data_IF_314293675922
#
_entry.id   IF_314293675922
#
_cell.length_a   1.000
_cell.length_b   1.000
_cell.length_c   1.000
_cell.angle_alpha   90.00
_cell.angle_beta   90.00
_cell.angle_gamma   90.00
#
_symmetry.space_group_name_H-M   'P 1'
#
loop_
_entity.id
_entity.type
_entity.pdbx_description
1 polymer ?
#
# COMPACT_ATOMS: atom_id res chain seq x y z
N UNK A 1 3.79 -12.35 22.16
CA UNK A 1 2.91 -11.12 21.88
C UNK A 1 3.02 -10.63 20.34
N UNK A 2 2.57 -11.27 19.86
CA UNK A 2 2.46 -10.53 18.06
C UNK A 2 2.15 -9.41 18.32
N UNK A 3 2.92 -8.10 17.81
CA UNK A 3 2.65 -7.06 17.95
C UNK A 3 2.01 -6.95 16.21
N UNK A 4 0.62 -7.17 15.85
CA UNK A 4 -0.04 -6.98 14.78
C UNK A 4 -0.33 -5.82 14.56
N UNK A 5 0.64 -5.62 13.10
CA UNK A 5 0.39 -3.82 12.50
C UNK A 5 -0.67 -3.47 12.06
N UNK A 6 -1.49 -4.63 11.86
CA UNK A 6 -3.04 -4.48 11.25
C UNK A 6 -4.05 -4.03 11.86
N UNK A 7 -3.74 -3.09 13.00
CA UNK A 7 -4.49 -2.66 13.40
C UNK A 7 -5.25 -0.84 12.67
N UNK A 8 -3.95 -0.82 12.07
CA UNK A 8 -4.70 0.18 11.25
C UNK A 8 -5.79 0.00 10.39
N UNK A 9 -6.41 -1.19 10.22
CA UNK A 9 -7.40 -1.53 9.28
C UNK A 9 -8.74 -1.15 9.82
N UNK A 10 -8.63 -1.27 11.10
CA UNK A 10 -9.87 -0.73 12.04
C UNK A 10 -10.33 0.73 11.82
N UNK A 11 -9.04 1.33 12.07
CA UNK A 11 -8.91 2.70 12.53
C UNK A 11 -9.14 3.38 10.79
N UNK A 12 -9.54 2.59 9.98
CA UNK A 12 -9.55 3.85 8.38
C UNK A 12 -10.77 3.15 8.09
N UNK A 13 -10.89 1.92 7.75
CA UNK A 13 -12.40 1.18 7.76
C UNK A 13 -13.31 0.27 9.00
N UNK A 14 -14.24 1.23 9.65
CA UNK A 14 -15.22 0.53 9.87
C UNK A 14 -16.54 0.75 9.11
N UNK A 15 -17.08 -0.13 8.60
CA UNK A 15 -18.23 0.02 7.07
C UNK A 15 -19.47 0.18 7.84
N UNK A 16 -18.97 1.76 8.45
CA UNK A 16 -19.99 2.65 8.81
C UNK A 16 -19.89 3.85 7.75
N UNK A 17 -21.31 4.41 7.65
CA UNK A 17 -21.17 5.77 6.49
C UNK A 17 -20.58 6.80 7.21
N UNK A 18 -19.83 6.74 7.59
CA UNK A 18 -19.26 8.48 8.51
C UNK A 18 -17.98 9.29 7.67
N UNK A 19 -18.51 10.00 7.16
CA UNK A 19 -17.73 10.81 6.19
C UNK A 19 -16.12 11.24 6.42
N UNK A 20 -15.99 10.45 7.83
CA UNK A 20 -14.69 11.04 8.34
C UNK A 20 -13.79 9.89 7.73
N UNK A 21 -13.37 9.21 7.30
CA UNK A 21 -13.40 7.34 6.84
C UNK A 21 -12.44 7.72 5.67
N UNK A 22 -12.10 6.90 5.07
CA UNK A 22 -11.40 6.93 3.80
C UNK A 22 -11.12 5.37 3.47
N UNK A 23 -11.30 4.82 2.35
CA UNK A 23 -11.10 3.14 1.64
C UNK A 23 -9.55 3.14 1.72
N UNK A 24 -9.41 1.58 2.64
CA UNK A 24 -8.17 1.32 3.15
C UNK A 24 -7.31 0.58 1.79
N UNK A 25 -6.53 0.13 1.63
CA UNK A 25 -5.96 -0.71 0.54
C UNK A 25 -4.47 -1.29 1.53
N UNK A 26 -4.97 -2.95 1.34
CA UNK A 26 -3.87 -3.90 1.39
C UNK A 26 -3.35 -4.44 0.35
N UNK A 27 -1.65 -3.69 0.56
CA UNK A 27 -0.89 -4.14 -0.51
C UNK A 27 0.67 -4.53 0.14
N UNK A 28 1.57 -5.08 -0.92
CA UNK A 28 1.29 -5.50 -2.17
C UNK A 28 0.69 -7.34 -2.84
N UNK A 29 -0.42 -7.55 -3.07
CA UNK A 29 -1.03 -8.84 -2.74
C UNK A 29 0.04 -9.64 -4.32
N UNK A 30 0.61 -10.43 -3.66
CA UNK A 30 1.18 -11.22 -2.81
C UNK A 30 2.45 -11.66 -2.84
N UNK A 31 3.21 -11.68 -1.57
CA UNK A 31 4.99 -11.99 -1.44
C UNK A 31 5.94 -10.64 -2.53
N UNK A 32 5.47 -9.65 -2.16
CA UNK A 32 5.88 -8.48 -2.46
C UNK A 32 7.74 -8.38 -1.22
N UNK A 33 7.40 -8.48 -0.69
CA UNK A 33 8.89 -8.38 0.63
C UNK A 33 9.64 -10.01 0.43
N UNK A 34 8.85 -10.98 -0.44
CA UNK A 34 10.08 -11.75 -1.09
C UNK A 34 10.99 -12.16 -1.93
N UNK A 35 10.91 -11.18 -2.45
CA UNK A 35 11.62 -11.03 -4.12
C UNK A 35 12.81 -11.48 -3.90
N UNK A 36 13.97 -12.31 -4.91
CA UNK A 36 14.94 -12.80 -4.51
C UNK A 36 15.88 -11.66 -4.63
N UNK A 37 16.84 -11.79 -3.49
CA UNK A 37 17.84 -10.75 -3.19
C UNK A 37 17.16 -9.28 -2.67
N UNK A 38 15.68 -9.15 -2.31
CA UNK A 38 15.55 -7.55 -2.17
C UNK A 38 15.38 -6.79 -3.35
N UNK A 39 15.03 -7.52 -4.74
CA UNK A 39 15.11 -6.76 -5.84
C UNK A 39 13.63 -6.04 -6.21
N UNK A 40 13.63 -4.98 -6.35
CA UNK A 40 11.90 -4.52 -6.11
C UNK A 40 11.05 -5.52 -7.50
N UNK A 41 9.93 -5.49 -7.40
CA UNK A 41 9.35 -6.15 -8.64
C UNK A 41 9.72 -7.63 -8.99
N UNK A 42 10.88 -8.36 -8.62
CA UNK A 42 11.15 -9.10 -9.11
C UNK A 42 10.81 -10.56 -8.71
N UNK A 43 11.02 -11.97 -8.70
CA UNK A 43 10.34 -13.18 -8.77
C UNK A 43 10.58 -13.57 -7.02
N UNK A 44 9.15 -13.90 -6.11
CA UNK A 44 9.58 -14.40 -5.14
C UNK A 44 9.59 -15.81 -5.26
N UNK A 45 11.04 -16.34 -5.11
CA UNK A 45 10.93 -18.05 -5.31
C UNK A 45 10.75 -18.70 -3.71
N UNK A 46 9.05 -19.30 -3.74
CA UNK A 46 9.03 -20.32 -2.35
C UNK A 46 8.04 -21.35 -2.64
N UNK A 47 7.80 -22.09 -1.54
CA UNK A 47 6.90 -22.71 -1.57
C UNK A 47 5.80 -22.55 -0.86
N UNK A 48 4.67 -23.08 -1.16
CA UNK A 48 2.86 -22.73 -0.79
C UNK A 48 2.79 -22.80 0.22
N UNK A 49 3.95 -23.38 1.42
CA UNK A 49 3.70 -23.24 2.59
C UNK A 49 4.79 -21.83 3.55
N UNK A 50 5.87 -21.43 3.04
CA UNK A 50 6.13 -19.90 2.81
C UNK A 50 5.76 -18.63 2.39
N UNK A 51 4.51 -19.32 1.57
CA UNK A 51 3.92 -18.05 0.63
C UNK A 51 2.43 -18.10 1.87
N UNK A 52 2.45 -19.29 2.71
CA UNK A 52 0.74 -19.16 3.31
C UNK A 52 1.04 -18.42 4.45
N UNK A 53 2.43 -19.30 5.01
CA UNK A 53 3.08 -19.05 6.18
C UNK A 53 3.39 -17.41 6.77
N UNK A 54 3.86 -17.26 5.42
CA UNK A 54 4.41 -15.68 5.59
C UNK A 54 4.33 -14.55 4.85
N UNK A 55 3.22 -14.59 3.84
CA UNK A 55 3.43 -13.30 3.20
C UNK A 55 1.17 -13.04 3.04
N UNK A 56 0.60 -14.45 3.42
CA UNK A 56 -0.59 -14.24 3.33
C UNK A 56 -1.41 -14.09 4.55
N UNK A 57 -0.29 -14.32 5.55
CA UNK A 57 -1.34 -14.19 6.87
C UNK A 57 -2.37 -12.40 7.02
N UNK A 58 -1.06 -11.13 6.74
CA UNK A 58 -1.96 -10.20 6.91
C UNK A 58 -2.52 -9.84 6.21
N UNK A 59 -3.31 -10.59 4.91
CA UNK A 59 -4.12 -10.11 4.07
C UNK A 59 -5.33 -10.76 4.24
N UNK A 60 -5.42 -12.26 4.85
CA UNK A 60 -6.24 -12.72 5.80
C UNK A 60 -7.01 -11.71 7.18
N UNK A 61 -5.96 -11.26 8.09
CA UNK A 61 -6.28 -10.19 9.13
C UNK A 61 -6.84 -9.22 8.67
N UNK A 62 -6.60 -7.84 7.46
CA UNK A 62 -7.00 -7.23 6.50
C UNK A 62 -8.12 -7.91 6.04
N UNK A 63 -8.64 -8.28 5.47
CA UNK A 63 -9.84 -9.00 5.35
C UNK A 63 -10.95 -8.99 5.97
N UNK A 64 -10.60 -9.79 7.18
CA UNK A 64 -11.47 -9.86 8.37
C UNK A 64 -11.92 -8.59 8.93
N UNK A 65 -10.76 -7.29 9.27
CA UNK A 65 -11.22 -6.44 9.40
C UNK A 65 -11.86 -5.56 8.12
N UNK A 66 -12.41 -6.06 7.10
CA UNK A 66 -13.06 -5.46 6.28
C UNK A 66 -12.55 -4.20 5.63
N UNK A 67 -11.07 -4.45 5.27
CA UNK A 67 -10.58 -3.50 4.16
C UNK A 67 -11.40 -3.81 2.64
N UNK A 68 -11.32 -2.23 2.09
CA UNK A 68 -12.28 -2.18 0.89
C UNK A 68 -10.78 -2.58 -0.56
N UNK A 69 -10.05 -2.44 -0.51
CA UNK A 69 -9.55 -2.28 -1.86
C UNK A 69 -8.29 -3.33 -1.23
N UNK A 70 -7.57 -4.36 -2.46
CA UNK A 70 -6.32 -4.55 -2.29
C UNK A 70 -5.67 -4.59 -3.93
N UNK A 71 -4.32 -4.30 -3.68
CA UNK A 71 -3.56 -3.59 -4.73
C UNK A 71 -2.45 -4.75 -5.04
N UNK A 72 -2.80 -5.42 -6.40
CA UNK A 72 -1.75 -6.86 -6.62
C UNK A 72 -0.36 -6.29 -6.66
N UNK A 73 0.79 -6.99 -6.40
CA UNK A 73 2.13 -6.08 -6.48
C UNK A 73 2.71 -6.75 -8.23
N UNK A 74 3.92 -5.44 -8.32
CA UNK A 74 4.57 -6.16 -9.46
C UNK A 74 5.54 -7.45 -9.95
N UNK A 75 5.89 -8.06 -8.65
CA UNK A 75 6.46 -9.09 -8.28
C UNK A 75 5.74 -10.60 -9.14
N UNK A 76 6.93 -11.09 -9.64
CA UNK A 76 5.91 -12.66 -9.77
C UNK A 76 6.18 -13.28 -8.33
N UNK A 77 5.68 -14.58 -8.42
CA UNK A 77 5.32 -15.59 -7.41
C UNK A 77 5.91 -16.93 -8.52
N UNK A 78 6.95 -18.10 -8.15
CA UNK A 78 7.66 -18.66 -8.96
C UNK A 78 7.53 -18.61 -10.74
N UNK A 79 7.91 -17.70 -11.15
CA UNK A 79 8.01 -17.22 -12.28
C UNK A 79 6.49 -16.49 -12.97
N UNK A 80 5.31 -16.59 -12.07
CA UNK A 80 4.19 -16.50 -12.59
C UNK A 80 3.75 -15.01 -11.91
N UNK A 81 3.27 -13.66 -13.06
CA UNK A 81 3.57 -12.60 -12.94
C UNK A 81 2.17 -12.29 -12.17
N UNK A 82 2.09 -11.47 -10.61
CA UNK A 82 0.91 -11.43 -9.92
C UNK A 82 -0.23 -11.10 -10.36
N UNK A 83 0.06 -9.70 -11.84
CA UNK A 83 -1.20 -9.06 -12.46
C UNK A 83 -1.54 -10.05 -12.97
N UNK A 84 -1.23 -11.29 -13.64
CA UNK A 84 -1.54 -12.25 -14.47
C UNK A 84 -1.85 -13.70 -13.50
N UNK A 85 -1.65 -13.46 -12.22
CA UNK A 85 -2.02 -14.75 -11.56
C UNK A 85 -3.58 -14.99 -11.22
N UNK A 86 -4.67 -15.87 -12.10
CA UNK A 86 -5.54 -16.12 -11.59
C UNK A 86 -5.82 -17.16 -10.43
N UNK A 87 -4.90 -17.97 -10.16
CA UNK A 87 -5.20 -18.74 -9.42
C UNK A 87 -5.21 -17.74 -7.52
N UNK A 88 -4.35 -17.28 -7.87
CA UNK A 88 -4.14 -16.34 -6.33
C UNK A 88 -4.87 -15.58 -6.21
N UNK A 89 -5.01 -14.50 -7.42
CA UNK A 89 -6.19 -12.93 -7.26
C UNK A 89 -7.64 -13.92 -7.38
N UNK A 90 -8.09 -14.66 -8.15
CA UNK A 90 -9.42 -14.75 -8.25
C UNK A 90 -9.51 -16.02 -7.41
N UNK A 91 -8.29 -17.49 -7.49
CA UNK A 91 -8.79 -18.60 -6.74
C UNK A 91 -8.86 -18.23 -5.09
N UNK A 92 -7.77 -17.62 -4.62
CA UNK A 92 -7.47 -17.69 -3.45
C UNK A 92 -7.83 -16.32 -2.70
N UNK A 93 -7.70 -14.99 -3.12
CA UNK A 93 -8.06 -14.09 -2.38
C UNK A 93 -9.91 -13.74 -2.56
N UNK A 94 -9.92 -13.83 -4.11
CA UNK A 94 -11.76 -13.36 -4.14
C UNK A 94 -12.48 -14.81 -3.56
N UNK A 95 -12.23 -15.99 -3.91
CA UNK A 95 -12.71 -17.16 -3.65
C UNK A 95 -12.63 -17.60 -2.35
N UNK A 96 -11.52 -18.13 -1.70
CA UNK A 96 -10.84 -18.95 -0.17
C UNK A 96 -11.26 -17.81 0.65
N UNK A 97 -10.44 -16.38 0.37
CA UNK A 97 -10.68 -15.45 1.39
C UNK A 97 -11.74 -15.08 1.07
N UNK A 98 -12.76 -15.13 0.69
CA UNK A 98 -13.86 -14.24 0.00
C UNK A 98 -13.74 -12.75 0.42
N UNK A 99 -13.01 -12.71 0.28
CA UNK A 99 -12.46 -10.81 -0.19
C UNK A 99 -13.58 -10.24 -1.03
N UNK A 100 -14.29 -9.34 -0.78
CA UNK A 100 -15.76 -8.49 -0.94
C UNK A 100 -15.74 -7.53 -1.76
N UNK A 101 -14.43 -6.59 -1.53
CA UNK A 101 -14.20 -5.19 -1.68
C UNK A 101 -14.03 -5.58 -3.42
N UNK A 102 -12.93 -4.71 -4.21
CA UNK A 102 -12.40 -4.88 -5.19
C UNK A 102 -10.56 -4.67 -5.17
N UNK A 103 -10.58 -5.45 -6.03
CA UNK A 103 -9.02 -5.91 -6.37
C UNK A 103 -8.08 -4.43 -7.68
N UNK A 104 -7.10 -3.99 -6.84
CA UNK A 104 -6.61 -2.69 -7.78
C UNK A 104 -4.81 -3.44 -8.37
N UNK A 105 -4.88 -2.79 -9.74
CA UNK A 105 -3.26 -3.20 -10.31
C UNK A 105 -2.61 -2.19 -9.80
N UNK A 106 -1.35 -1.97 -9.34
CA UNK A 106 -0.33 -1.05 -9.30
C UNK A 106 -0.39 -0.12 -10.45
N UNK A 107 0.82 0.57 -10.52
CA UNK A 107 0.99 1.97 -11.52
C UNK A 107 1.38 0.96 -12.49
N UNK A 108 0.63 1.18 -14.40
CA UNK A 108 1.38 0.21 -15.02
C UNK A 108 1.15 -1.02 -14.85
N UNK A 109 0.82 -2.07 -13.73
CA UNK A 109 1.26 -3.32 -13.55
C UNK A 109 0.97 -4.21 -14.34
N UNK A 110 0.01 -4.12 -15.28
CA UNK A 110 -0.72 -4.51 -16.02
C UNK A 110 0.16 -4.98 -17.37
N UNK A 111 0.88 -3.24 -17.55
CA UNK A 111 2.02 -3.07 -18.90
C UNK A 111 3.42 -4.41 -18.48
N UNK A 112 3.65 -4.32 -17.36
CA UNK A 112 4.78 -5.23 -16.96
C UNK A 112 4.63 -6.68 -16.21
N UNK A 113 3.13 -7.22 -17.54
CA UNK A 113 3.41 -7.95 -17.29
C UNK A 113 3.89 -9.08 -18.47
N UNK A 114 3.92 -7.85 -19.65
CA UNK A 114 5.11 -8.55 -20.35
C UNK A 114 6.60 -8.01 -20.58
N UNK A 115 7.45 -8.49 -21.13
CA UNK A 115 8.96 -7.95 -21.30
C UNK A 115 9.67 -8.01 -22.60
N UNK A 116 9.76 -6.93 -23.34
CA UNK A 116 9.70 -5.32 -22.26
C UNK A 116 8.03 -5.09 -22.01
N UNK A 117 8.40 -4.46 -21.09
CA UNK A 117 6.77 -3.82 -20.18
C UNK A 117 5.79 -3.15 -21.84
N UNK A 118 4.53 -3.18 -21.40
CA UNK A 118 3.96 -2.68 -22.87
C UNK A 118 4.05 -3.54 -24.31
N UNK A 119 4.52 -4.51 -24.38
CA UNK A 119 5.22 -4.66 -25.64
C UNK A 119 3.93 -5.85 -26.45
N UNK A 120 3.00 -6.06 -25.30
CA UNK A 120 1.80 -6.53 -26.06
C UNK A 120 0.48 -6.07 -24.93
N UNK A 121 0.05 -4.96 -25.17
CA UNK A 121 -0.76 -4.22 -24.38
C UNK A 121 -1.84 -5.02 -24.65
N UNK A 122 -2.81 -5.31 -25.40
CA UNK A 122 -3.80 -5.84 -24.91
C UNK A 122 -3.91 -7.56 -24.58
N UNK A 123 -2.60 -7.84 -24.35
CA UNK A 123 -2.24 -9.37 -23.61
C UNK A 123 -2.17 -8.63 -22.06
N UNK A 124 -2.06 -7.56 -21.79
CA UNK A 124 -2.01 -7.50 -20.61
C UNK A 124 -3.20 -6.79 -19.73
N UNK A 125 -4.10 -6.09 -21.22
CA UNK A 125 -5.44 -5.90 -20.75
C UNK A 125 -6.24 -7.51 -20.55
N UNK A 126 -6.00 -8.13 -21.34
CA UNK A 126 -6.76 -9.49 -21.29
C UNK A 126 -6.42 -10.30 -20.03
N UNK A 127 -4.87 -9.99 -19.87
CA UNK A 127 -4.10 -10.99 -18.53
C UNK A 127 -5.04 -11.30 -17.09
N UNK A 128 -4.54 -9.47 -16.66
CA UNK A 128 -4.68 -8.66 -15.58
C UNK A 128 -6.34 -8.58 -15.26
N UNK A 129 -7.41 -8.60 -16.65
CA UNK A 129 -8.66 -8.84 -16.30
C UNK A 129 -9.12 -10.00 -15.93
N UNK A 130 -8.97 -10.83 -16.83
CA UNK A 130 -9.32 -12.40 -16.79
C UNK A 130 -8.57 -12.83 -15.36
N UNK A 131 -7.16 -12.21 -14.79
CA UNK A 131 -6.43 -12.71 -13.44
C UNK A 131 -7.53 -13.00 -12.20
N UNK A 132 -8.77 -11.48 -12.47
CA UNK A 132 -9.61 -10.80 -11.64
C UNK A 132 -9.42 -9.69 -11.13
N UNK A 133 -8.60 -8.94 -11.63
CA UNK A 133 -8.17 -7.29 -11.49
C UNK A 133 -9.77 -6.63 -11.60
N UNK A 134 -10.27 -6.16 -10.86
CA UNK A 134 -11.60 -5.01 -11.12
C UNK A 134 -11.27 -3.59 -11.55
N UNK A 135 -9.88 -3.02 -10.98
CA UNK A 135 -9.69 -1.51 -11.61
C UNK A 135 -8.26 -1.60 -11.83
N UNK A 136 -8.04 -1.04 -13.16
CA UNK A 136 -6.76 -0.74 -13.57
C UNK A 136 -6.43 0.30 -13.45
N UNK A 137 -4.60 0.68 -12.82
CA UNK A 137 -4.63 2.14 -13.04
C UNK A 137 -3.54 2.32 -14.14
N UNK A 138 -4.24 2.86 -14.69
CA UNK A 138 -3.67 3.08 -15.64
C UNK A 138 -3.39 4.84 -15.62
N UNK A 139 -2.49 5.72 -15.72
CA UNK A 139 -1.88 6.68 -15.16
C UNK A 139 -1.93 7.62 -16.59
N UNK A 140 -2.13 7.27 -17.47
CA UNK A 140 -1.92 8.64 -18.55
C UNK A 140 -2.58 7.93 -19.78
N UNK A 141 -2.45 6.69 -20.47
CA UNK A 141 -3.17 6.43 -21.83
C UNK A 141 -4.45 5.30 -21.46
N UNK A 142 -5.47 6.14 -20.95
CA UNK A 142 -6.78 5.59 -20.63
C UNK A 142 -7.51 5.19 -21.70
N UNK A 143 -7.17 5.55 -22.71
CA UNK A 143 -8.02 6.01 -23.91
C UNK A 143 -7.92 4.12 -24.35
N UNK A 144 -6.53 3.94 -24.65
CA UNK A 144 -6.26 2.85 -25.63
C UNK A 144 -6.47 1.32 -24.26
N UNK A 145 -6.68 1.69 -23.67
CA UNK A 145 -6.89 0.93 -22.30
C UNK A 145 -8.28 0.22 -22.16
N UNK A 146 -9.24 1.28 -22.86
CA UNK A 146 -11.00 1.45 -22.82
C UNK A 146 -11.43 0.89 -24.02
N UNK A 147 -10.16 0.80 -24.92
CA UNK A 147 -10.90 0.45 -26.57
C UNK A 147 -10.37 -0.92 -26.58
N UNK A 148 -9.44 -1.39 -25.86
CA UNK A 148 -8.84 -2.60 -25.53
C UNK A 148 -9.20 -3.67 -25.06
N UNK A 149 -10.12 -3.43 -23.81
CA UNK A 149 -11.28 -3.86 -23.20
C UNK A 149 -12.55 -3.96 -23.48
N UNK A 150 -13.04 -3.15 -24.63
CA UNK A 150 -14.25 -2.90 -25.08
C UNK A 150 -13.65 -3.75 -26.47
N UNK A 151 -12.62 -4.19 -27.18
CA UNK A 151 -12.59 -5.18 -28.19
C UNK A 151 -12.73 -6.26 -27.62
N UNK A 152 -11.92 -6.55 -26.93
CA UNK A 152 -11.85 -7.86 -26.30
C UNK A 152 -13.37 -8.50 -25.62
N UNK A 153 -14.16 -7.74 -25.08
CA UNK A 153 -15.59 -7.75 -24.70
C UNK A 153 -16.17 -8.10 -25.93
N UNK A 154 -16.32 -7.25 -26.82
CA UNK A 154 -16.92 -7.53 -27.74
C UNK A 154 -16.79 -9.26 -28.88
N UNK A 155 -15.61 -9.24 -28.47
CA UNK A 155 -14.77 -10.49 -29.12
C UNK A 155 -14.88 -11.66 -28.02
N UNK A 156 -15.69 -11.30 -26.67
CA UNK A 156 -15.76 -12.71 -26.03
C UNK A 156 -15.02 -13.11 -25.00
N UNK A 157 -13.69 -12.64 -25.44
CA UNK A 157 -12.31 -13.09 -24.79
C UNK A 157 -12.15 -12.60 -23.01
N UNK A 158 -12.95 -11.67 -22.81
CA UNK A 158 -13.01 -11.19 -21.23
C UNK A 158 -14.69 -11.56 -21.27
N UNK A 159 -15.18 -11.90 -20.53
CA UNK A 159 -16.47 -11.98 -20.60
C UNK A 159 -17.49 -11.05 -19.77
N UNK A 160 -18.75 -10.99 -20.13
CA UNK A 160 -19.31 -10.25 -19.55
C UNK A 160 -20.05 -9.98 -18.24
N UNK A 161 -19.93 -11.04 -17.46
CA UNK A 161 -19.89 -12.11 -16.17
C UNK A 161 -18.76 -11.55 -15.73
N UNK A 162 -17.69 -11.32 -16.06
CA UNK A 162 -16.09 -10.43 -15.42
C UNK A 162 -16.34 -9.33 -15.09
N UNK A 163 -16.91 -8.21 -16.37
CA UNK A 163 -17.01 -7.00 -16.13
C UNK A 163 -17.94 -6.82 -15.12
N UNK A 164 -19.15 -7.77 -14.81
CA UNK A 164 -20.32 -7.79 -14.08
C UNK A 164 -19.69 -7.93 -12.42
N UNK A 165 -18.63 -8.93 -12.58
CA UNK A 165 -18.04 -8.91 -10.77
C UNK A 165 -16.92 -7.56 -10.56
N UNK A 166 -16.14 -7.35 -11.36
CA UNK A 166 -15.64 -6.01 -11.39
C UNK A 166 -16.04 -5.07 -10.97
N UNK A 167 -17.25 -4.30 -12.07
CA UNK A 167 -18.17 -3.40 -11.44
C UNK A 167 -18.91 -3.61 -10.36
N UNK A 168 -19.57 -4.76 -10.14
CA UNK A 168 -19.83 -5.12 -8.82
C UNK A 168 -19.12 -4.27 -6.85
N UNK A 169 -18.55 -5.08 -7.67
CA UNK A 169 -17.46 -4.95 -6.71
C UNK A 169 -16.83 -3.20 -6.21
N UNK A 170 -16.77 -2.74 -6.78
CA UNK A 170 -16.41 -1.22 -7.34
C UNK A 170 -17.58 -0.81 -6.23
N UNK A 171 -18.79 -0.59 -7.40
CA UNK A 171 -20.12 -0.22 -6.78
C UNK A 171 -20.34 -0.33 -5.55
N UNK A 172 -20.09 -1.41 -5.20
CA UNK A 172 -20.13 -2.18 -3.66
C UNK A 172 -19.28 -1.21 -2.62
N UNK A 173 -17.72 -0.65 -2.94
CA UNK A 173 -17.44 -0.30 -1.99
C UNK A 173 -17.33 1.42 -1.84
N UNK A 174 -18.14 2.28 -3.38
CA UNK A 174 -18.66 3.58 -3.29
C UNK A 174 -19.78 3.40 -3.05
N UNK A 175 -21.02 2.44 -2.38
CA UNK A 175 -21.99 2.81 -1.78
C UNK A 175 -21.62 2.68 -0.43
N UNK A 176 -20.93 1.35 0.12
CA UNK A 176 -20.91 1.27 1.27
C UNK A 176 -20.25 2.26 1.97
N UNK A 177 -19.16 3.13 1.23
CA UNK A 177 -18.30 4.19 1.74
C UNK A 177 -18.88 5.77 1.86
N UNK A 178 -20.85 5.57 1.20
CA UNK A 178 -21.37 6.72 1.38
C UNK A 178 -20.76 7.90 0.48
N UNK A 179 -20.57 7.32 -0.80
CA UNK A 179 -19.16 7.83 -2.02
C UNK A 179 -20.80 9.16 -2.48
N UNK A 180 -21.87 8.14 -2.81
CA UNK A 180 -23.09 8.85 -3.78
C UNK A 180 -23.48 9.66 -2.88
N UNK A 181 -23.64 9.57 -1.48
CA UNK A 181 -24.45 10.64 -0.63
C UNK A 181 -23.46 12.13 -0.11
N UNK A 182 -22.17 11.76 -0.46
CA UNK A 182 -21.11 12.53 0.17
C UNK A 182 -20.05 12.58 -1.04
N UNK A 183 -20.45 12.93 -2.42
CA UNK A 183 -19.33 13.10 -3.47
C UNK A 183 -18.48 14.23 -3.12
N UNK A 184 -18.43 15.02 -2.49
CA UNK A 184 -17.70 16.24 -2.22
C UNK A 184 -16.67 16.58 -1.35
N UNK A 185 -15.43 16.82 -1.24
CA UNK A 185 -14.91 17.42 -0.01
C UNK A 185 -15.82 17.96 0.92
N UNK A 186 -15.53 18.05 2.42
CA UNK A 186 -16.22 18.89 3.32
C UNK A 186 -15.00 19.64 4.08
N UNK A 187 -14.81 20.94 3.60
CA UNK A 187 -14.24 21.83 3.75
C UNK A 187 -14.15 21.80 5.49
N UNK A 188 -14.93 21.65 5.98
CA UNK A 188 -15.47 21.51 7.72
C UNK A 188 -13.49 20.98 8.51
N UNK A 189 -13.51 20.00 7.35
CA UNK A 189 -11.86 19.25 7.89
C UNK A 189 -10.55 19.72 7.26
N UNK A 190 -10.87 21.08 6.83
CA UNK A 190 -9.37 21.53 6.09
C UNK A 190 -8.31 21.72 7.79
N UNK A 191 -8.96 21.72 8.76
CA UNK A 191 -8.20 22.41 9.93
C UNK A 191 -7.62 21.14 10.91
N UNK A 192 -7.62 19.58 10.18
CA UNK A 192 -7.35 18.64 10.68
C UNK A 192 -5.78 18.30 9.76
N UNK A 193 -5.70 18.77 8.84
CA UNK A 193 -4.16 18.98 8.61
C UNK A 193 -3.18 19.49 9.06
N UNK A 194 -2.26 18.62 9.78
CA UNK A 194 -1.36 19.02 10.54
C UNK A 194 -1.85 19.40 11.73
N UNK A 195 -3.07 18.68 12.52
CA UNK A 195 -3.08 19.33 13.68
C UNK A 195 -2.26 18.81 15.20
N UNK A 196 -2.39 20.26 15.89
CA UNK A 196 -1.56 19.32 17.18
C UNK A 196 -1.18 18.13 17.97
N UNK A 197 -2.65 17.87 18.14
CA UNK A 197 -2.82 16.56 18.38
C UNK A 197 -2.31 14.95 17.57
N UNK A 198 -2.29 15.49 16.75
CA UNK A 198 -1.65 14.08 15.15
C UNK A 198 -0.13 14.26 15.87
N UNK A 199 0.27 15.46 15.42
CA UNK A 199 1.53 15.61 15.35
C UNK A 199 2.24 15.02 17.13
N UNK A 200 1.54 15.30 18.10
CA UNK A 200 1.94 14.63 19.51
C UNK A 200 1.90 12.98 19.17
N UNK A 201 0.84 12.94 18.65
CA UNK A 201 0.90 10.96 18.26
C UNK A 201 2.13 10.64 17.13
N UNK A 202 2.47 11.47 16.67
CA UNK A 202 3.32 11.27 15.84
C UNK A 202 4.62 11.33 16.45
N UNK A 203 5.31 12.25 17.14
CA UNK A 203 5.99 12.33 18.12
C UNK A 203 5.73 11.34 19.29
N UNK A 204 4.89 10.45 19.63
CA UNK A 204 4.99 9.17 20.24
C UNK A 204 5.48 8.25 19.20
N UNK A 205 5.01 7.87 18.42
CA UNK A 205 5.33 7.01 17.77
C UNK A 205 6.91 7.08 17.24
N UNK A 206 7.75 8.26 16.82
CA UNK A 206 8.92 8.52 17.00
C UNK A 206 9.78 7.65 18.15
N UNK A 207 9.13 8.37 18.86
CA UNK A 207 9.79 7.76 20.72
C UNK A 207 9.70 6.59 20.48
N UNK A 208 8.61 6.18 20.10
CA UNK A 208 8.64 4.31 20.31
C UNK A 208 9.45 3.09 19.54
N UNK A 209 9.67 3.93 18.47
CA UNK A 209 9.94 3.47 17.47
C UNK A 209 12.22 3.26 17.55
N UNK A 210 12.40 3.77 18.16
CA UNK A 210 14.02 4.08 18.36
C UNK A 210 14.50 2.88 19.55
N UNK A 211 15.27 1.99 18.22
CA UNK A 211 16.45 0.73 19.06
C UNK A 211 17.30 1.17 19.80
N UNK A 212 17.70 1.10 21.13
CA UNK A 212 18.75 1.87 21.57
C UNK A 212 20.11 0.18 21.91
N UNK A 213 20.57 0.16 20.66
CA UNK A 213 21.55 -0.54 19.93
C UNK A 213 23.08 -0.50 21.14
N UNK A 214 23.30 0.63 21.93
CA UNK A 214 24.51 1.25 22.89
C UNK A 214 24.38 2.08 23.72
N UNK A 215 24.45 1.84 24.61
CA UNK A 215 24.73 2.75 25.92
C UNK A 215 26.16 3.12 26.71
N UNK A 216 26.88 3.13 26.07
CA UNK A 216 28.09 3.29 27.17
C UNK A 216 29.23 2.14 26.05
N UNK A 217 30.19 2.51 26.82
CA UNK A 217 31.51 2.09 26.21
C UNK A 217 32.07 0.57 26.96
N UNK A 218 31.60 0.29 28.39
CA UNK A 218 31.73 -0.59 29.20
C UNK A 218 30.18 -1.31 29.74
N UNK A 219 29.98 -2.39 30.28
CA UNK A 219 28.68 -2.75 31.17
C UNK A 219 28.29 -2.20 31.90
N UNK A 220 28.87 -1.38 32.77
CA UNK A 220 28.54 -0.27 33.97
C UNK A 220 28.61 0.82 33.90
N UNK A 221 28.99 1.84 32.30
CA UNK A 221 28.59 2.91 31.82
C UNK A 221 27.54 3.28 31.27
N UNK A 222 26.37 4.01 31.95
CA UNK A 222 25.33 4.55 30.97
C UNK A 222 25.76 6.21 30.71
N UNK A 223 25.78 6.53 29.20
CA UNK A 223 25.68 7.70 28.53
C UNK A 223 24.19 8.18 28.40
N UNK A 224 22.94 7.53 28.13
CA UNK A 224 21.94 8.15 27.77
C UNK A 224 21.09 7.58 29.22
N UNK A 225 20.39 8.49 29.61
CA UNK A 225 19.67 9.44 29.21
C UNK A 225 20.88 10.92 29.50
N UNK A 226 20.88 11.94 28.18
CA UNK A 226 21.27 12.84 28.85
C UNK A 226 21.06 13.81 29.67
N UNK A 227 21.69 14.75 30.51
CA UNK A 227 21.16 15.60 31.43
C UNK A 227 20.78 17.12 30.34
N UNK A 228 19.49 17.44 30.86
CA UNK A 228 18.86 18.32 30.04
C UNK A 228 19.33 19.67 30.64
N UNK A 229 20.55 19.49 31.81
CA UNK A 229 21.36 21.14 32.07
C UNK A 229 22.71 20.51 31.61
N UNK A 230 23.55 21.38 30.51
CA UNK A 230 24.54 21.53 30.37
C UNK A 230 25.33 22.67 30.31
N UNK A 231 26.75 22.84 30.02
CA UNK A 231 27.27 24.23 30.19
C UNK A 231 27.32 25.07 28.55
N UNK A 232 27.61 23.71 27.58
CA UNK A 232 27.41 23.59 26.05
C UNK A 232 27.45 22.12 25.51
N UNK A 233 26.45 21.96 24.61
CA UNK A 233 26.03 20.58 23.85
C UNK A 233 26.69 21.11 22.33
N UNK A 234 26.88 19.92 21.42
CA UNK A 234 27.87 20.03 20.43
C UNK A 234 26.10 19.04 19.98
N UNK A 235 25.68 19.86 18.70
CA UNK A 235 24.76 18.97 18.01
C UNK A 235 25.81 18.90 16.17
N UNK A 236 25.75 17.81 15.86
CA UNK A 236 26.16 17.69 14.46
C UNK A 236 25.38 16.74 13.73
N UNK A 237 26.10 16.42 12.77
CA UNK A 237 25.92 15.78 11.56
C UNK A 237 24.55 16.00 10.59
N UNK A 238 25.05 15.40 9.18
CA UNK A 238 24.04 16.25 8.11
C UNK A 238 22.40 15.44 8.53
N UNK A 239 21.90 15.00 9.14
CA UNK A 239 20.99 14.66 9.55
C UNK A 239 19.99 15.69 10.71
N UNK A 240 21.01 16.08 11.29
CA UNK A 240 20.49 16.70 12.74
C UNK A 240 19.46 18.28 12.47
N UNK A 241 19.37 19.20 11.27
CA UNK A 241 18.62 19.88 10.65
C UNK A 241 18.42 19.67 9.27
N UNK A 242 17.82 19.01 8.94
CA UNK A 242 16.88 18.18 7.31
C UNK A 242 16.07 17.50 7.76
N UNK A 243 14.81 18.18 7.79
CA UNK A 243 13.12 17.62 8.02
C UNK A 243 12.93 16.69 6.56
N UNK A 244 13.81 16.80 5.37
CA UNK A 244 13.03 16.00 4.55
C UNK A 244 14.11 14.33 4.60
N UNK A 245 15.48 15.09 5.05
CA UNK A 245 16.23 13.54 5.38
C UNK A 245 15.29 12.30 6.57
N UNK A 246 15.23 13.28 7.60
CA UNK A 246 14.53 12.72 8.77
C UNK A 246 12.85 11.91 8.06
N UNK A 247 12.33 12.29 7.21
CA UNK A 247 11.17 11.63 6.97
C UNK A 247 11.69 10.74 5.74
N UNK A 248 12.31 11.03 4.59
CA UNK A 248 12.80 10.06 3.81
C UNK A 248 12.15 10.33 2.39
N UNK A 249 11.50 8.89 1.99
CA UNK A 249 11.01 8.15 0.73
C UNK A 249 9.13 9.18 1.10
N UNK A 250 8.59 9.09 -0.63
CA UNK A 250 7.33 9.46 0.02
C UNK A 250 6.63 10.15 0.75
N UNK A 251 7.92 11.10 0.65
CA UNK A 251 7.34 13.20 1.80
C UNK A 251 7.44 14.25 0.91
N UNK A 252 6.33 14.26 0.16
CA UNK A 252 6.04 15.50 -0.71
C UNK A 252 6.07 15.38 -2.01
N UNK A 253 7.29 14.57 -2.50
CA UNK A 253 7.89 13.78 -3.70
C UNK A 253 8.01 12.45 -3.88
N UNK A 254 7.97 11.33 -4.54
CA UNK A 254 7.93 10.57 -4.43
C UNK A 254 9.60 9.96 -3.96
N UNK A 255 10.30 10.07 -4.29
CA UNK A 255 11.73 10.03 -3.99
C UNK A 255 11.92 10.63 -2.54
N UNK A 256 11.14 11.04 -1.96
CA UNK A 256 11.84 12.52 -0.94
C UNK A 256 12.50 13.97 -1.51
N UNK A 257 13.04 14.22 -0.70
CA UNK A 257 14.37 15.87 -0.67
C UNK A 257 14.70 15.91 0.55
N UNK A 258 15.30 16.83 0.48
CA UNK A 258 16.45 17.39 1.24
C UNK A 258 16.07 18.98 1.66
N UNK A 259 16.54 18.88 3.21
CA UNK A 259 16.04 20.35 3.61
C UNK A 259 14.39 20.69 3.88
N UNK A 260 14.48 21.57 4.40
CA UNK A 260 13.05 21.99 4.66
C UNK A 260 12.17 21.69 3.84
N UNK A 261 11.61 20.72 3.32
CA UNK A 261 10.55 20.71 2.72
C UNK A 261 8.80 20.50 2.98
N UNK A 262 8.86 20.58 4.02
CA UNK A 262 7.44 20.61 5.11
C UNK A 262 7.82 21.10 6.10
N UNK A 263 6.48 21.34 7.03
CA UNK A 263 6.25 21.64 8.51
C UNK A 263 6.50 20.96 9.48
N UNK A 264 7.55 20.68 10.04
CA UNK A 264 8.22 19.95 10.73
C UNK A 264 9.13 20.49 11.91
N UNK A 265 9.50 19.30 12.63
CA UNK A 265 11.04 19.72 13.89
C UNK A 265 12.16 18.69 13.58
N UNK A 266 13.01 19.35 13.22
CA UNK A 266 14.08 18.72 13.50
C UNK A 266 14.42 18.37 14.96
N UNK A 267 16.28 18.01 15.27
CA UNK A 267 16.37 17.94 16.26
C UNK A 267 17.28 19.18 16.87
N UNK A 268 17.39 20.17 15.89
CA UNK A 268 17.27 21.62 16.04
C UNK A 268 16.15 22.56 15.75
#
# INVERSE_FOLDING_TARGET
>A
MSCSLNAFYLMYQLMDSNRNKVAACAKHFVGDGGTHNGINENNTIIDEHGLLGIHMPPYYDSIIKGVATVMVSYSSVNGEKMHANHDLVTGYLKSKLHFRGFVISDWLGIDRITSPAGANYTYSVQAGVNAGIDMVMVPFNYTEFIEDATSLVNKRIISMSRIDDAVSRILRVKFTMGLFENPLADLSFADQLGKKEHRELAREAVRKSLVLLKNGNTPNQQFLPLPKKASKILVAGSHASNLGYQCGGWSIQWMGGSGDITAGTTIL
#
